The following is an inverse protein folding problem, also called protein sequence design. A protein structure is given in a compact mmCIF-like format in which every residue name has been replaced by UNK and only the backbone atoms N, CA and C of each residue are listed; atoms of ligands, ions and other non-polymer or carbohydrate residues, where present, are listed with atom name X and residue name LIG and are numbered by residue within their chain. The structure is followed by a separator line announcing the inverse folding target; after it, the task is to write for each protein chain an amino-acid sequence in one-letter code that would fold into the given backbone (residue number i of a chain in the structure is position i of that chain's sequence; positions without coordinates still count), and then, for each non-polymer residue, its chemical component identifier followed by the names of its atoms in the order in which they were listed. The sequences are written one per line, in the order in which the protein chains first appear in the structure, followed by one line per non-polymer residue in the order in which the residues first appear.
data_IF_484165862852
#
_entry.id   IF_484165862852
#
_cell.length_a   1.000
_cell.length_b   1.000
_cell.length_c   1.000
_cell.angle_alpha   90.00
_cell.angle_beta   90.00
_cell.angle_gamma   90.00
#
_symmetry.space_group_name_H-M   'P 1'
#
loop_
_entity.id
_entity.type
_entity.pdbx_description
1 polymer ?
#
# COMPACT_ATOMS: atom_id res chain seq x y z
N UNK A 1 -9.41 32.75 -49.19
CA UNK A 1 -8.55 32.65 -47.92
C UNK A 1 -9.24 31.79 -46.64
N UNK A 2 -8.41 30.73 -46.67
CA UNK A 2 -8.65 29.23 -46.09
C UNK A 2 -8.34 29.47 -44.71
N UNK A 3 -8.82 29.67 -44.18
CA UNK A 3 -8.54 29.90 -42.14
C UNK A 3 -7.98 28.16 -42.02
N UNK A 4 -7.28 27.84 -41.77
CA UNK A 4 -6.71 26.30 -40.87
C UNK A 4 -6.75 26.54 -39.75
N UNK A 5 -7.66 25.79 -38.92
CA UNK A 5 -7.64 25.06 -37.13
C UNK A 5 -6.04 24.81 -37.16
N UNK A 6 -5.19 25.57 -36.40
CA UNK A 6 -3.65 24.40 -35.90
C UNK A 6 -4.31 23.88 -34.62
N UNK A 7 -4.38 22.48 -34.66
CA UNK A 7 -4.92 21.75 -33.59
C UNK A 7 -3.64 22.15 -32.89
N UNK A 8 -3.61 22.44 -31.29
CA UNK A 8 -2.54 22.88 -30.87
C UNK A 8 -2.50 21.61 -29.87
N UNK A 9 -1.13 20.33 -30.14
CA UNK A 9 -1.43 18.90 -29.33
C UNK A 9 -0.39 19.25 -28.01
N UNK A 10 -1.42 19.70 -27.21
CA UNK A 10 -0.68 19.63 -25.65
C UNK A 10 0.35 18.68 -25.34
N UNK A 11 1.19 18.94 -24.67
CA UNK A 11 2.27 17.84 -24.55
C UNK A 11 1.89 16.41 -23.97
N UNK A 12 2.37 15.26 -24.55
CA UNK A 12 1.97 13.96 -24.33
C UNK A 12 3.23 13.99 -23.18
N UNK A 13 2.53 13.41 -21.96
CA UNK A 13 3.34 13.24 -21.01
C UNK A 13 3.61 11.63 -21.36
N UNK A 14 5.25 12.08 -21.37
CA UNK A 14 6.02 10.50 -21.93
C UNK A 14 5.69 9.74 -20.85
N UNK A 15 4.71 8.84 -20.79
CA UNK A 15 4.51 7.86 -19.97
C UNK A 15 4.82 6.51 -19.84
N UNK A 16 6.20 6.78 -20.59
CA UNK A 16 6.96 5.59 -19.77
C UNK A 16 7.15 4.77 -18.36
N UNK A 17 6.14 4.56 -17.91
CA UNK A 17 5.70 3.86 -16.99
C UNK A 17 6.96 2.72 -16.55
N UNK A 18 7.56 3.33 -15.88
CA UNK A 18 8.84 2.27 -15.32
C UNK A 18 8.07 1.15 -14.64
N UNK A 19 8.15 -0.20 -14.34
CA UNK A 19 7.35 -1.34 -14.17
C UNK A 19 7.35 -1.02 -12.45
N UNK A 20 6.19 -1.18 -12.26
CA UNK A 20 5.49 -1.09 -10.19
C UNK A 20 6.74 -2.11 -9.89
N UNK A 21 7.39 -1.62 -8.92
CA UNK A 21 8.51 -2.08 -7.99
C UNK A 21 7.88 -3.25 -7.39
N UNK A 22 8.18 -4.53 -7.77
CA UNK A 22 7.81 -6.21 -6.69
C UNK A 22 8.09 -5.51 -4.92
N UNK A 23 7.20 -5.96 -4.14
CA UNK A 23 7.22 -5.48 -2.74
C UNK A 23 6.73 -7.07 -1.93
N UNK A 24 7.22 -7.18 -1.44
CA UNK A 24 8.93 -6.95 -0.18
C UNK A 24 9.85 -7.31 -0.94
N UNK A 25 10.54 -6.89 -0.84
CA UNK A 25 12.45 -7.23 -1.64
C UNK A 25 13.39 -7.13 0.21
N UNK A 26 14.34 -7.98 -0.64
CA UNK A 26 15.17 -8.35 0.93
C UNK A 26 16.13 -7.10 1.00
N UNK A 27 16.56 -6.63 2.15
CA UNK A 27 17.75 -5.80 2.60
C UNK A 27 18.81 -6.34 2.38
N UNK A 28 19.68 -5.52 1.63
CA UNK A 28 21.19 -6.14 1.56
C UNK A 28 21.67 -5.81 2.89
N UNK A 29 21.78 -4.10 3.65
CA UNK A 29 22.31 -3.74 4.67
C UNK A 29 21.28 -3.80 5.59
N UNK A 30 21.05 -4.66 7.17
CA UNK A 30 20.43 -4.67 7.52
C UNK A 30 19.43 -3.33 8.22
N UNK A 31 20.37 -2.71 8.29
CA UNK A 31 19.76 -1.24 8.78
C UNK A 31 19.28 0.03 7.84
N UNK A 32 19.81 -0.50 6.55
CA UNK A 32 18.90 0.35 5.55
C UNK A 32 17.72 -0.46 4.64
N UNK A 33 16.96 0.20 4.21
CA UNK A 33 15.83 -0.43 3.16
C UNK A 33 16.35 -0.51 2.02
N UNK A 34 15.80 -1.55 1.17
CA UNK A 34 16.39 -2.45 0.27
C UNK A 34 16.52 -0.94 -1.30
N UNK A 35 17.38 -0.79 -1.69
CA UNK A 35 17.67 0.09 -2.80
C UNK A 35 17.15 0.03 -4.06
N UNK A 36 15.98 -1.33 -4.32
CA UNK A 36 15.04 -1.05 -5.33
C UNK A 36 13.97 -0.03 -4.76
N UNK A 37 13.77 0.70 -3.55
CA UNK A 37 12.85 1.36 -2.98
C UNK A 37 12.76 2.83 -3.36
N UNK A 38 14.22 3.13 -3.46
CA UNK A 38 14.71 4.56 -4.00
C UNK A 38 13.25 5.38 -4.87
N UNK A 39 13.34 4.32 -6.10
CA UNK A 39 11.75 5.40 -6.61
C UNK A 39 10.56 5.80 -5.85
N UNK A 40 10.52 4.43 -4.75
CA UNK A 40 9.22 4.90 -4.18
C UNK A 40 9.02 5.61 -2.95
N UNK A 41 10.70 5.90 -2.74
CA UNK A 41 10.68 6.93 -1.74
C UNK A 41 10.77 8.60 -2.32
N UNK A 42 11.38 8.80 -3.94
CA UNK A 42 11.17 9.71 -4.55
C UNK A 42 9.79 10.25 -4.72
N UNK A 43 9.21 8.85 -5.44
CA UNK A 43 7.39 9.29 -5.90
C UNK A 43 6.46 9.81 -4.47
N UNK A 44 6.99 9.90 -3.46
CA UNK A 44 6.27 10.21 -2.70
C UNK A 44 4.65 11.14 -2.70
N UNK A 45 3.74 10.69 -2.00
CA UNK A 45 3.33 10.26 -0.73
C UNK A 45 3.33 8.68 -0.41
N UNK A 46 2.55 8.05 -2.14
CA UNK A 46 2.14 7.06 -2.48
C UNK A 46 2.57 6.72 -3.94
N UNK A 47 2.86 5.15 -3.63
CA UNK A 47 3.35 4.84 -5.28
C UNK A 47 2.97 3.62 -5.22
N UNK A 48 2.66 2.86 -6.00
CA UNK A 48 2.32 1.79 -6.87
C UNK A 48 3.69 0.12 -6.76
N UNK A 49 3.19 -0.60 -6.61
CA UNK A 49 3.88 -1.43 -6.20
C UNK A 49 2.88 -2.77 -7.03
N UNK A 50 3.92 -4.14 -7.01
CA UNK A 50 3.39 -5.31 -7.73
C UNK A 50 3.47 -6.76 -6.18
N UNK A 51 2.03 -6.75 -5.77
CA UNK A 51 2.74 -8.41 -5.03
C UNK A 51 3.03 -9.45 -5.68
N UNK A 52 3.56 -10.25 -4.56
CA UNK A 52 4.02 -11.68 -5.10
C UNK A 52 2.80 -12.67 -6.08
N UNK A 53 1.96 -12.39 -6.66
CA UNK A 53 0.63 -13.00 -7.02
C UNK A 53 0.47 -11.81 -8.34
N UNK A 54 1.07 -10.82 -8.46
CA UNK A 54 1.25 -10.13 -9.79
C UNK A 54 -0.06 -8.78 -9.31
N UNK A 55 -0.96 -8.87 -8.34
CA UNK A 55 -1.60 -7.73 -8.25
C UNK A 55 -0.92 -6.20 -7.79
N UNK A 56 -1.46 -5.54 -7.80
CA UNK A 56 -0.99 -3.87 -7.85
C UNK A 56 -1.74 -3.26 -6.44
N UNK A 57 -0.73 -2.91 -5.37
CA UNK A 57 -1.23 -2.59 -4.15
C UNK A 57 -0.42 -0.85 -4.27
N UNK A 58 -1.14 0.15 -3.38
CA UNK A 58 -0.66 0.56 -2.80
C UNK A 58 0.17 1.09 -1.78
N UNK A 59 1.54 1.60 -2.20
CA UNK A 59 2.67 1.52 -0.88
C UNK A 59 2.59 2.84 0.03
N UNK A 60 2.46 3.22 1.06
CA UNK A 60 2.72 4.52 1.74
C UNK A 60 3.79 4.53 2.23
N UNK A 61 4.65 5.60 1.77
CA UNK A 61 6.04 6.23 1.62
C UNK A 61 6.27 7.62 2.02
N UNK A 62 5.23 8.71 2.23
CA UNK A 62 4.83 9.78 2.89
C UNK A 62 4.12 9.84 4.22
N UNK A 63 5.15 10.38 5.19
CA UNK A 63 4.87 10.40 6.75
C UNK A 63 3.65 10.76 6.94
N UNK A 64 3.19 12.05 6.44
CA UNK A 64 1.64 12.74 6.80
C UNK A 64 1.07 11.95 6.16
N UNK A 65 0.92 11.28 5.24
CA UNK A 65 0.15 10.82 4.32
C UNK A 65 -0.04 9.15 5.58
N UNK A 66 0.69 8.44 5.88
CA UNK A 66 0.84 7.44 6.57
C UNK A 66 -0.01 7.38 8.21
N UNK A 67 0.46 8.77 8.77
CA UNK A 67 -0.12 8.65 9.61
C UNK A 67 -1.80 9.19 9.74
N UNK A 68 -2.05 10.02 8.61
CA UNK A 68 -3.60 10.24 8.18
C UNK A 68 -4.09 8.90 7.69
N UNK A 69 -3.88 8.17 6.82
CA UNK A 69 -4.16 6.70 6.75
C UNK A 69 -4.29 5.76 7.59
N UNK A 70 -3.02 5.56 8.93
CA UNK A 70 -3.32 4.68 10.06
C UNK A 70 -4.25 4.86 10.91
N UNK A 71 -4.55 6.28 10.87
CA UNK A 71 -5.67 6.44 11.52
C UNK A 71 -7.35 6.66 10.85
N UNK A 72 -7.45 6.54 9.83
CA UNK A 72 -8.57 6.14 8.90
C UNK A 72 -9.69 5.23 8.76
N UNK A 73 -10.34 5.23 9.64
CA UNK A 73 -11.06 4.25 9.77
C UNK A 73 -12.21 3.43 8.09
N UNK A 74 -11.78 4.33 6.99
CA UNK A 74 -12.26 3.19 5.79
C UNK A 74 -11.25 2.63 5.39
N UNK A 75 -10.09 2.23 6.59
CA UNK A 75 -8.98 1.26 6.19
C UNK A 75 -9.19 0.23 6.96
N UNK A 76 -9.44 -1.06 7.06
CA UNK A 76 -9.50 -2.20 7.11
C UNK A 76 -8.55 -2.75 7.34
N UNK A 77 -8.12 -3.72 8.87
CA UNK A 77 -6.73 -5.07 8.92
C UNK A 77 -7.69 -6.07 8.83
N UNK A 78 -8.69 -6.43 8.93
CA UNK A 78 -9.65 -7.56 8.10
C UNK A 78 -9.30 -8.66 7.27
N UNK A 79 -7.89 -9.21 7.12
CA UNK A 79 -7.87 -10.40 6.20
C UNK A 79 -8.32 -10.93 5.69
N UNK A 80 -9.59 -11.31 6.15
CA UNK A 80 -10.45 -12.25 5.19
C UNK A 80 -11.48 -10.77 4.43
N UNK A 81 -11.21 -10.22 4.31
CA UNK A 81 -11.91 -9.28 3.13
C UNK A 81 -11.89 -9.59 1.58
N UNK A 82 -12.75 -9.48 0.86
CA UNK A 82 -11.92 -9.77 -0.22
C UNK A 82 -11.52 -8.50 -1.54
N UNK A 83 -10.34 -8.86 -1.73
CA UNK A 83 -9.14 -7.73 -2.60
C UNK A 83 -7.99 -7.61 -0.91
N UNK A 84 -7.92 -7.92 0.13
CA UNK A 84 -6.70 -7.54 1.21
C UNK A 84 -5.68 -7.97 0.83
N UNK A 85 -4.51 -7.47 0.66
CA UNK A 85 -3.58 -7.19 0.14
C UNK A 85 -2.84 -8.38 0.42
N UNK A 86 -1.99 -9.32 -0.09
CA UNK A 86 -1.14 -10.22 0.47
C UNK A 86 0.15 -10.41 -0.03
N UNK A 87 1.11 -10.72 1.00
CA UNK A 87 2.38 -10.35 0.40
C UNK A 87 3.72 -11.52 0.53
N UNK A 88 2.80 -12.65 0.36
CA UNK A 88 3.26 -14.22 0.07
C UNK A 88 2.43 -15.13 0.20
N UNK A 89 2.09 -16.25 -0.77
CA UNK A 89 1.64 -17.52 -0.75
C UNK A 89 1.53 -17.97 0.76
N UNK A 90 2.17 -17.95 1.51
CA UNK A 90 1.86 -18.35 2.85
C UNK A 90 1.19 -18.02 3.64
N UNK A 91 1.04 -16.49 3.27
CA UNK A 91 0.26 -15.59 3.94
C UNK A 91 -1.48 -15.85 3.65
N UNK A 92 -1.65 -16.19 1.94
CA UNK A 92 -2.63 -16.25 1.62
C UNK A 92 -3.29 -17.29 1.84
N UNK A 93 -2.54 -18.60 2.11
CA UNK A 93 -3.20 -19.26 2.47
C UNK A 93 -3.28 -19.74 4.20
N UNK A 94 -3.32 -18.68 5.11
CA UNK A 94 -4.35 -18.79 6.43
C UNK A 94 -5.05 -17.58 6.65
N UNK A 95 -5.47 -16.73 5.65
CA UNK A 95 -5.95 -15.39 5.07
C UNK A 95 -7.76 -15.73 5.95
N UNK A 96 -7.83 -16.98 5.89
CA UNK A 96 -9.26 -17.46 6.49
C UNK A 96 -9.29 -17.06 8.15
N UNK A 97 -7.89 -16.44 8.87
CA UNK A 97 -7.72 -17.10 10.10
C UNK A 97 -7.91 -15.26 10.41
N UNK A 98 -8.84 -14.93 11.64
CA UNK A 98 -8.35 -13.12 12.00
C UNK A 98 -7.67 -13.45 13.34
N UNK A 99 -6.91 -12.41 13.45
CA UNK A 99 -5.66 -12.45 14.49
C UNK A 99 -6.91 -11.39 15.28
N UNK A 100 -6.89 -11.40 16.78
CA UNK A 100 -7.29 -10.96 17.86
C UNK A 100 -6.97 -9.70 18.14
N UNK A 101 -7.61 -8.74 18.58
CA UNK A 101 -7.25 -7.65 18.33
C UNK A 101 -6.52 -6.91 16.71
N UNK A 102 -5.06 -7.66 16.28
CA UNK A 102 -5.14 -6.91 15.13
C UNK A 102 -5.73 -6.92 13.77
N UNK A 103 -6.26 -8.22 13.67
CA UNK A 103 -7.25 -8.33 12.45
C UNK A 103 -8.57 -8.53 12.14
N UNK A 104 -9.08 -7.20 13.43
CA UNK A 104 -10.41 -7.16 13.38
C UNK A 104 -10.42 -5.25 13.44
N UNK A 105 -11.78 -4.80 12.65
CA UNK A 105 -12.03 -3.85 12.57
C UNK A 105 -13.35 -3.48 13.79
N UNK A 106 -13.20 -1.74 14.39
CA UNK A 106 -14.21 -1.52 15.13
C UNK A 106 -15.39 -1.82 14.92
N UNK A 107 -16.57 -2.29 16.00
CA UNK A 107 -16.42 -1.91 17.23
C UNK A 107 -15.71 -3.18 18.41
N UNK A 108 -15.14 -4.51 17.10
CA UNK A 108 -14.89 -5.22 17.92
C UNK A 108 -13.51 -5.09 18.43
N UNK A 109 -12.60 -4.55 17.58
CA UNK A 109 -11.50 -4.13 17.76
C UNK A 109 -11.16 -3.18 19.25
N UNK A 110 -12.20 -1.88 19.12
CA UNK A 110 -11.79 -1.76 20.72
C UNK A 110 -12.16 -2.14 21.69
N UNK A 111 -13.30 -3.25 21.89
CA UNK A 111 -13.98 -3.51 22.70
C UNK A 111 -12.50 -4.74 23.20
N UNK A 112 -11.89 -5.97 22.39
CA UNK A 112 -11.17 -6.34 22.64
C UNK A 112 -9.84 -5.31 23.26
N UNK A 113 -9.39 -4.44 22.54
CA UNK A 113 -8.20 -3.30 23.12
C UNK A 113 -8.83 -2.95 24.13
N UNK A 114 -9.87 -2.70 25.00
CA UNK A 114 -10.11 -2.18 26.17
C UNK A 114 -9.70 -3.24 27.29
N UNK A 115 -10.17 -4.57 26.90
CA UNK A 115 -9.59 -5.85 27.74
C UNK A 115 -8.03 -5.91 28.32
N UNK A 116 -7.34 -5.25 27.44
CA UNK A 116 -5.94 -5.62 27.83
C UNK A 116 -5.58 -4.30 28.51
N UNK A 117 -5.72 -3.02 27.99
CA UNK A 117 -5.41 -1.52 27.78
C UNK A 117 -4.94 -1.88 29.66
N UNK A 118 -5.08 -2.10 30.53
CA UNK A 118 -4.79 -1.83 31.85
C UNK A 118 -3.22 -2.95 32.38
N UNK A 119 -2.89 -3.95 31.34
CA UNK A 119 -1.60 -4.46 31.61
C UNK A 119 -0.55 -3.92 30.91
N UNK A 120 -0.76 -2.70 30.30
CA UNK A 120 0.28 -1.93 29.42
C UNK A 120 0.44 0.09 30.35
#
# INVERSE_FOLDING_TARGET
MTDTPTTDAGPATDQRAASPVAFPQDRTCPYHPPAAYDPLRAARPLARITLYDGRPAWLVTGHAAARRLLADQRLSTDRTRDGFPVTTARLAGVRGRKTALLGVDDPEHRTQRRMVLPEF
#
